data_IF_480477700285
#
_entry.id   IF_480477700285
#
_cell.length_a   1.000
_cell.length_b   1.000
_cell.length_c   1.000
_cell.angle_alpha   90.00
_cell.angle_beta   90.00
_cell.angle_gamma   90.00
#
_symmetry.space_group_name_H-M   'P 1'
#
loop_
_entity.id
_entity.type
_entity.pdbx_description
1 polymer ?
#
# COMPACT_ATOMS: atom_id res chain seq x y z
N UNK A 1 -1.28 -21.18 26.51
CA UNK A 1 -0.28 -20.92 25.54
C UNK A 1 -0.09 -19.19 25.68
N UNK A 2 0.76 -18.54 26.06
CA UNK A 2 0.76 -16.61 26.37
C UNK A 2 1.31 -16.30 24.91
N UNK A 3 0.45 -15.50 24.43
CA UNK A 3 1.14 -14.60 23.36
C UNK A 3 2.33 -14.01 23.65
N UNK A 4 3.44 -13.54 22.73
CA UNK A 4 4.60 -12.93 22.58
C UNK A 4 4.47 -11.34 22.92
N UNK A 5 4.38 -10.47 23.53
CA UNK A 5 4.54 -9.31 23.92
C UNK A 5 5.16 -8.65 22.87
N UNK A 6 4.99 -7.96 21.83
CA UNK A 6 5.51 -6.52 21.01
C UNK A 6 5.42 -5.51 21.05
N UNK A 7 6.54 -5.18 21.02
CA UNK A 7 6.88 -3.68 21.63
C UNK A 7 7.71 -2.80 20.14
N UNK A 8 7.61 -1.82 20.20
CA UNK A 8 8.48 -0.82 19.21
C UNK A 8 9.94 -0.01 20.23
N UNK A 9 10.55 -0.06 19.35
CA UNK A 9 12.16 0.81 20.40
C UNK A 9 12.66 1.17 19.52
N UNK A 10 13.88 2.43 19.40
CA UNK A 10 14.89 2.32 18.73
C UNK A 10 16.02 2.66 19.42
N UNK A 11 17.21 2.59 19.00
CA UNK A 11 18.18 3.04 19.44
C UNK A 11 19.19 3.69 18.53
N UNK A 12 20.16 4.54 19.55
CA UNK A 12 21.07 5.19 18.38
C UNK A 12 22.39 4.26 17.01
N UNK A 13 22.92 4.11 16.06
CA UNK A 13 23.75 3.03 15.97
C UNK A 13 25.00 3.12 16.37
N UNK A 14 25.19 4.44 16.93
CA UNK A 14 26.38 5.05 17.94
C UNK A 14 26.51 3.84 19.14
N UNK A 15 25.00 3.02 19.52
CA UNK A 15 24.85 2.52 20.85
C UNK A 15 24.18 3.21 21.94
N UNK A 16 23.92 2.74 23.01
CA UNK A 16 23.30 3.35 24.23
C UNK A 16 22.19 2.65 24.43
N UNK A 17 21.38 3.42 25.72
CA UNK A 17 19.85 2.95 25.79
C UNK A 17 18.73 2.78 24.95
N UNK A 18 18.24 1.91 24.77
CA UNK A 18 16.93 1.49 23.58
C UNK A 18 16.11 2.75 24.16
N UNK A 19 15.63 3.73 23.52
CA UNK A 19 13.98 4.22 24.02
C UNK A 19 12.90 3.39 23.19
N UNK A 20 11.97 3.06 24.18
CA UNK A 20 10.76 2.40 24.19
C UNK A 20 9.40 3.47 23.93
N UNK A 21 8.88 3.56 22.85
CA UNK A 21 7.76 3.62 22.10
C UNK A 21 6.41 3.18 22.99
N UNK A 22 5.63 4.02 23.23
CA UNK A 22 4.41 3.74 24.29
C UNK A 22 3.41 3.55 23.18
N UNK A 23 3.34 2.35 22.35
CA UNK A 23 1.82 2.17 21.99
C UNK A 23 0.76 1.55 22.10
N UNK A 24 -0.11 2.44 22.68
CA UNK A 24 -1.16 2.14 23.44
C UNK A 24 -1.65 0.69 23.11
N UNK A 25 -2.59 0.47 24.04
CA UNK A 25 -2.92 -1.34 23.97
C UNK A 25 -2.48 -2.07 25.30
N UNK A 26 -2.87 -3.59 25.14
CA UNK A 26 -1.50 -4.74 25.45
C UNK A 26 -0.50 -5.24 24.26
N UNK A 27 0.62 -5.21 24.89
CA UNK A 27 1.28 -5.56 24.15
C UNK A 27 1.42 -7.13 23.83
N UNK A 28 0.42 -8.05 24.17
CA UNK A 28 0.41 -9.08 23.75
C UNK A 28 -1.21 -9.70 22.65
N UNK A 29 -1.89 -8.59 22.83
CA UNK A 29 -3.05 -8.62 22.08
C UNK A 29 -2.82 -7.66 20.67
N UNK A 30 -1.42 -7.75 20.12
CA UNK A 30 -1.29 -7.12 18.97
C UNK A 30 -0.34 -7.47 18.00
N UNK A 31 -0.20 -7.07 16.83
CA UNK A 31 0.92 -6.83 15.97
C UNK A 31 0.93 -5.46 15.72
N UNK A 32 2.36 -5.81 15.41
CA UNK A 32 3.24 -4.61 14.42
C UNK A 32 3.68 -5.05 13.46
N UNK A 33 2.92 -4.88 12.27
CA UNK A 33 3.28 -5.76 11.26
C UNK A 33 4.59 -5.06 10.11
N UNK A 34 3.78 -3.56 10.60
CA UNK A 34 5.33 -2.95 9.51
C UNK A 34 5.70 -1.62 10.46
N UNK A 35 6.84 -1.33 10.03
CA UNK A 35 7.40 0.44 10.54
C UNK A 35 8.53 0.79 9.56
N UNK A 36 8.20 1.76 9.47
CA UNK A 36 9.45 2.50 8.16
C UNK A 36 9.89 4.09 9.11
N UNK A 37 11.13 4.22 8.53
CA UNK A 37 11.14 5.84 8.58
C UNK A 37 10.57 6.61 6.95
N UNK A 38 10.06 7.58 8.06
CA UNK A 38 9.42 8.71 6.86
C UNK A 38 10.48 8.93 6.03
N UNK A 39 10.24 9.12 4.82
CA UNK A 39 11.63 9.24 3.84
C UNK A 39 12.35 11.07 4.43
N UNK A 40 13.47 11.60 4.37
CA UNK A 40 13.91 12.52 4.94
C UNK A 40 12.92 13.63 5.82
N UNK A 41 12.80 12.16 6.82
CA UNK A 41 12.81 13.14 8.08
C UNK A 41 12.94 11.96 9.19
N UNK A 42 12.45 12.76 10.37
CA UNK A 42 13.08 12.01 12.00
C UNK A 42 12.07 11.35 12.24
N UNK A 43 11.36 10.68 11.66
CA UNK A 43 10.01 10.39 12.42
C UNK A 43 9.48 8.74 11.81
N UNK A 44 8.84 7.57 12.91
CA UNK A 44 8.85 6.46 12.36
C UNK A 44 7.76 6.46 12.16
N UNK A 45 6.89 5.56 10.77
CA UNK A 45 5.76 5.01 10.73
C UNK A 45 5.25 3.93 11.16
N UNK A 46 4.43 3.66 11.84
CA UNK A 46 4.18 2.20 12.30
C UNK A 46 2.43 1.88 12.23
N UNK A 47 2.68 0.32 12.12
CA UNK A 47 0.97 0.08 11.58
C UNK A 47 0.92 -1.03 12.88
N UNK A 48 -0.07 -0.45 13.96
CA UNK A 48 -0.44 -1.85 14.69
C UNK A 48 -1.93 -1.90 14.42
N UNK A 49 -1.92 -3.58 14.45
CA UNK A 49 -3.05 -4.69 14.25
C UNK A 49 -3.40 -4.90 15.80
N UNK A 50 -4.60 -5.45 16.14
CA UNK A 50 -5.40 -6.10 16.86
C UNK A 50 -5.26 -7.46 16.65
N UNK A 51 -5.75 -8.71 17.64
CA UNK A 51 -5.11 -9.82 17.25
C UNK A 51 -6.68 -10.54 16.13
N UNK A 52 -7.70 -9.74 15.68
CA UNK A 52 -8.56 -9.95 15.14
C UNK A 52 -8.49 -9.98 13.35
N UNK A 53 -7.18 -9.15 13.37
CA UNK A 53 -6.88 -8.60 12.22
C UNK A 53 -7.70 -7.82 11.23
N UNK A 54 -8.59 -7.29 12.07
CA UNK A 54 -10.19 -6.16 11.80
C UNK A 54 -9.86 -4.38 11.69
N UNK A 55 -8.75 -4.30 12.52
CA UNK A 55 -8.34 -3.03 13.24
C UNK A 55 -6.73 -2.68 12.30
N UNK A 56 -6.47 -1.97 12.10
CA UNK A 56 -5.20 -1.30 11.66
C UNK A 56 -4.82 -0.19 11.69
N UNK A 57 -4.21 0.36 13.20
CA UNK A 57 -3.96 1.79 13.80
C UNK A 57 -2.47 2.10 12.61
N UNK A 58 -2.59 3.55 12.66
CA UNK A 58 -1.16 3.95 12.00
C UNK A 58 -0.73 4.69 12.88
N UNK A 59 0.32 5.18 13.04
CA UNK A 59 1.10 5.64 14.52
C UNK A 59 1.75 6.19 13.21
N UNK A 60 2.11 7.68 14.22
CA UNK A 60 3.85 8.20 13.94
C UNK A 60 4.56 8.75 15.03
N UNK A 61 5.45 8.72 15.38
CA UNK A 61 6.53 9.32 16.07
C UNK A 61 7.88 9.83 16.10
N UNK A 62 7.91 11.02 16.51
CA UNK A 62 9.34 11.91 16.33
C UNK A 62 10.61 11.09 16.91
N UNK A 63 11.53 10.61 16.05
CA UNK A 63 12.46 10.04 17.16
C UNK A 63 13.21 11.23 18.10
N UNK A 64 13.18 10.91 19.37
CA UNK A 64 13.86 11.64 20.38
C UNK A 64 12.42 11.14 21.40
N UNK A 65 11.60 10.96 20.95
CA UNK A 65 10.25 11.36 21.92
C UNK A 65 9.82 9.35 21.87
N UNK A 66 8.68 9.58 23.25
CA UNK A 66 8.18 8.14 23.24
C UNK A 66 6.49 8.26 23.19
N UNK A 67 6.16 9.14 22.61
CA UNK A 67 4.42 9.39 22.77
C UNK A 67 4.16 9.30 21.38
N UNK A 68 3.65 7.75 20.36
CA UNK A 68 3.08 8.40 18.93
C UNK A 68 2.15 9.18 18.97
N UNK A 69 1.69 9.46 17.96
CA UNK A 69 0.45 10.15 17.57
C UNK A 69 -0.34 9.14 16.78
N UNK A 70 -1.59 9.15 16.61
CA UNK A 70 -2.59 8.02 16.11
C UNK A 70 -2.56 8.64 14.86
N UNK A 71 -2.61 8.83 13.35
CA UNK A 71 -2.52 9.48 12.61
C UNK A 71 -4.11 8.82 11.71
N UNK A 72 -4.44 7.71 11.73
CA UNK A 72 -4.87 6.97 11.02
C UNK A 72 -5.77 5.84 11.22
N UNK A 73 -6.96 5.05 11.07
CA UNK A 73 -7.29 3.99 11.50
C UNK A 73 -8.15 3.54 10.18
N UNK A 74 -7.71 2.08 9.99
CA UNK A 74 -8.55 1.17 9.04
C UNK A 74 -8.97 0.39 9.80
N UNK A 75 -11.07 -0.27 9.08
CA UNK A 75 -11.07 -1.13 9.86
C UNK A 75 -12.13 -1.75 9.00
N UNK A 76 -12.17 -2.96 8.79
CA UNK A 76 -13.03 -3.93 8.67
C UNK A 76 -13.86 -5.14 8.86
N UNK A 77 -14.94 -5.22 8.72
CA UNK A 77 -15.82 -6.48 9.60
C UNK A 77 -15.07 -7.42 9.88
N UNK A 78 -14.42 -8.02 8.61
CA UNK A 78 -14.24 -9.24 8.61
C UNK A 78 -12.70 -9.53 8.55
N UNK A 79 -11.90 -8.92 7.74
CA UNK A 79 -10.33 -9.05 7.97
C UNK A 79 -9.58 -7.37 7.54
N UNK A 80 -8.29 -7.37 7.29
CA UNK A 80 -7.67 -6.69 6.79
C UNK A 80 -6.36 -7.03 6.70
N UNK A 81 -5.30 -7.02 5.29
CA UNK A 81 -3.95 -7.06 4.70
C UNK A 81 -3.45 -5.84 5.64
N UNK A 82 -1.89 -6.24 5.47
CA UNK A 82 -1.36 -5.48 6.15
C UNK A 82 -0.46 -4.73 4.93
N UNK A 83 -0.27 -3.37 5.10
CA UNK A 83 0.24 -2.42 4.05
C UNK A 83 1.59 -2.27 3.76
N UNK A 84 2.01 -3.19 2.74
CA UNK A 84 3.66 -3.38 2.54
C UNK A 84 4.24 -2.57 1.83
N UNK A 85 3.31 -1.99 0.62
CA UNK A 85 3.96 -0.81 -0.31
C UNK A 85 3.06 0.84 -0.29
N UNK A 86 3.95 1.30 0.89
CA UNK A 86 3.44 2.83 1.64
C UNK A 86 4.11 3.11 0.45
N UNK A 87 3.66 4.55 -0.18
CA UNK A 87 4.21 5.49 -0.95
C UNK A 87 3.71 6.74 -0.75
N UNK A 88 5.13 7.50 -0.44
CA UNK A 88 5.00 8.91 0.20
C UNK A 88 4.79 9.97 -0.76
N UNK A 89 4.17 10.94 -0.96
CA UNK A 89 3.65 11.55 -1.94
C UNK A 89 4.08 12.90 -1.71
N UNK A 90 4.37 13.86 -2.94
CA UNK A 90 4.17 15.71 -2.31
C UNK A 90 5.02 15.92 -0.94
N UNK A 91 6.54 15.27 -0.96
CA UNK A 91 7.14 15.88 0.24
C UNK A 91 6.77 15.49 1.12
N UNK A 92 5.93 14.13 1.51
CA UNK A 92 5.50 13.45 2.86
C UNK A 92 4.24 14.25 3.00
N UNK A 93 3.41 14.83 2.06
CA UNK A 93 1.99 15.74 2.48
C UNK A 93 0.85 14.50 2.51
N UNK A 94 1.27 13.56 1.68
CA UNK A 94 0.30 12.47 1.55
C UNK A 94 1.36 10.76 1.55
N UNK A 95 0.39 9.73 1.79
CA UNK A 95 0.75 8.52 1.43
C UNK A 95 -0.19 7.79 0.69
N UNK A 96 0.35 6.92 0.21
CA UNK A 96 -0.45 5.38 0.07
C UNK A 96 -1.21 4.43 0.56
N UNK A 97 -2.29 4.07 0.31
CA UNK A 97 -2.94 3.17 1.09
C UNK A 97 -4.18 2.04 0.76
N UNK A 98 -3.58 0.56 0.72
CA UNK A 98 -4.93 -0.25 0.15
C UNK A 98 -5.75 -0.03 1.46
N UNK A 99 -7.16 -0.42 0.76
CA UNK A 99 -8.43 -0.58 1.24
C UNK A 99 -9.77 -0.95 1.12
N UNK A 100 -10.15 -1.84 1.36
CA UNK A 100 -11.82 -2.60 0.99
C UNK A 100 -12.57 -1.59 1.38
N UNK A 101 -12.96 -0.66 2.04
CA UNK A 101 -13.65 0.14 2.85
C UNK A 101 -14.76 1.12 2.05
N UNK A 102 -14.28 0.60 0.26
CA UNK A 102 -15.66 0.73 -0.91
C UNK A 102 -16.43 -0.10 -1.16
N UNK A 103 -15.43 -1.13 -0.55
CA UNK A 103 -16.44 -2.73 -0.86
C UNK A 103 -15.72 -3.59 -1.88
N UNK A 104 -14.86 -2.90 -2.70
CA UNK A 104 -13.78 -2.97 -3.39
C UNK A 104 -12.20 -3.01 -3.09
N UNK A 105 -11.18 -4.10 -3.29
CA UNK A 105 -10.17 -3.28 -2.94
C UNK A 105 -9.42 -2.26 -3.91
N UNK A 106 -9.30 -1.15 -3.15
CA UNK A 106 -8.90 0.22 -3.73
C UNK A 106 -7.73 0.91 -3.19
N UNK A 107 -6.71 1.60 -3.78
CA UNK A 107 -5.66 2.16 -3.62
C UNK A 107 -6.20 3.58 -3.14
N UNK A 108 -5.84 4.31 -2.11
CA UNK A 108 -6.16 5.92 -1.74
C UNK A 108 -4.59 6.39 -1.24
N UNK A 109 -4.65 7.80 -1.62
CA UNK A 109 -4.04 8.85 -0.72
C UNK A 109 -4.66 9.19 0.20
N UNK A 110 -3.82 9.39 1.55
CA UNK A 110 -4.31 9.28 2.73
C UNK A 110 -3.23 10.97 3.41
N UNK A 111 -4.21 11.80 3.85
CA UNK A 111 -2.77 13.19 4.23
C UNK A 111 -2.23 12.40 4.91
N UNK A 112 -1.24 13.26 5.50
CA UNK A 112 -0.33 12.71 6.70
C UNK A 112 -0.86 13.13 8.21
N UNK A 113 -1.68 13.72 8.36
CA UNK A 113 -2.56 14.29 9.76
C UNK A 113 -3.96 12.96 9.57
N UNK A 114 -4.14 11.98 8.12
CA UNK A 114 -4.79 11.08 8.21
C UNK A 114 -6.12 12.30 7.86
N UNK A 115 -6.60 13.19 7.90
CA UNK A 115 -7.76 13.86 7.69
C UNK A 115 -8.30 13.84 6.18
N UNK A 116 -8.56 13.76 5.44
CA UNK A 116 -8.04 12.90 3.94
C UNK A 116 -8.01 11.57 3.31
N UNK A 117 -9.30 10.75 3.09
CA UNK A 117 -8.70 9.69 2.93
C UNK A 117 -9.52 9.76 1.20
N UNK A 118 -8.41 9.38 0.11
CA UNK A 118 -9.01 10.18 -1.48
C UNK A 118 -8.81 9.11 -2.06
N UNK A 119 -9.74 8.30 -2.91
CA UNK A 119 -9.53 7.12 -3.81
C UNK A 119 -8.45 7.76 -5.08
N UNK A 120 -7.37 7.20 -5.15
CA UNK A 120 -7.03 7.31 -6.33
C UNK A 120 -6.98 6.25 -7.63
N UNK A 121 -7.65 5.37 -7.11
CA UNK A 121 -8.55 3.84 -8.24
C UNK A 121 -9.78 4.09 -6.87
N UNK A 122 -11.20 3.39 -7.80
CA UNK A 122 -12.61 3.17 -7.73
C UNK A 122 -12.94 2.82 -9.11
N UNK A 123 -14.45 1.82 -8.56
CA UNK A 123 -14.97 1.35 -9.39
C UNK A 123 -15.86 -0.03 -8.61
N UNK A 124 -16.01 -0.82 -9.40
CA UNK A 124 -16.59 -2.48 -9.08
C UNK A 124 -15.73 -3.37 -9.38
N UNK A 125 -14.29 -3.03 -9.24
CA UNK A 125 -13.11 -3.95 -9.48
C UNK A 125 -12.33 -4.12 -8.23
N UNK A 126 -11.63 -5.04 -7.96
CA UNK A 126 -10.59 -4.78 -6.53
C UNK A 126 -8.88 -4.85 -8.14
N UNK A 127 -8.16 -3.43 -7.06
CA UNK A 127 -6.88 -3.14 -7.05
C UNK A 127 -5.94 -4.43 -6.90
N UNK A 128 -5.51 -5.38 -8.00
CA UNK A 128 -5.22 -6.76 -7.68
C UNK A 128 -3.85 -6.69 -6.82
N UNK A 129 -2.94 -5.65 -7.44
CA UNK A 129 -1.74 -5.71 -7.32
C UNK A 129 -0.57 -4.26 -8.23
N UNK A 130 -0.18 -3.61 -7.74
CA UNK A 130 0.97 -2.56 -8.17
C UNK A 130 1.72 -3.36 -9.02
N UNK A 131 2.10 -2.62 -10.40
CA UNK A 131 3.12 -3.18 -11.32
C UNK A 131 4.45 -1.63 -11.25
N UNK A 132 3.75 -0.63 -10.72
CA UNK A 132 4.97 0.33 -10.38
C UNK A 132 4.25 1.54 -10.33
N UNK A 133 5.25 3.03 -9.64
CA UNK A 133 4.82 4.24 -9.58
C UNK A 133 5.81 4.89 -9.86
N UNK A 134 5.36 5.78 -10.79
CA UNK A 134 6.27 7.49 -11.32
C UNK A 134 5.22 8.45 -10.57
N UNK A 135 6.19 8.76 -9.29
CA UNK A 135 5.64 10.00 -8.63
C UNK A 135 5.85 10.79 -9.47
N UNK A 136 6.98 11.19 -9.97
CA UNK A 136 7.33 12.55 -10.90
C UNK A 136 6.29 12.80 -12.34
N UNK A 137 5.48 11.90 -12.61
CA UNK A 137 4.58 11.77 -13.74
C UNK A 137 3.45 12.06 -12.87
N UNK A 138 2.92 11.36 -11.72
CA UNK A 138 2.11 11.16 -10.75
C UNK A 138 1.08 10.26 -11.12
N UNK A 139 1.79 9.03 -11.94
CA UNK A 139 0.88 7.97 -12.15
C UNK A 139 0.70 6.52 -11.33
N UNK A 140 -0.03 5.43 -11.31
CA UNK A 140 0.23 4.28 -10.71
C UNK A 140 0.05 3.33 -11.91
N UNK A 141 0.91 2.43 -11.95
CA UNK A 141 0.28 0.75 -13.16
C UNK A 141 0.04 -0.15 -12.06
N UNK A 142 -1.26 -0.60 -12.14
CA UNK A 142 -1.68 -1.72 -11.23
C UNK A 142 -2.57 -2.80 -12.33
N UNK A 143 -2.14 -3.85 -11.84
CA UNK A 143 -3.09 -4.92 -12.54
C UNK A 143 -4.68 -4.90 -12.20
N UNK A 144 -5.74 -5.19 -12.90
CA UNK A 144 -7.02 -4.73 -12.04
C UNK A 144 -8.28 -5.79 -13.30
N UNK A 145 -8.83 -6.43 -13.37
CA UNK A 145 -9.87 -6.68 -14.00
C UNK A 145 -11.44 -6.57 -13.89
N UNK A 146 -11.94 -5.18 -14.34
CA UNK A 146 -13.18 -4.42 -14.24
C UNK A 146 -14.04 -5.39 -15.13
N UNK A 147 -13.68 -6.17 -16.50
CA UNK A 147 -14.36 -6.28 -17.04
C UNK A 147 -14.61 -7.56 -17.13
N UNK A 148 -13.78 -8.21 -16.41
CA UNK A 148 -13.88 -9.73 -16.43
C UNK A 148 -13.12 -10.47 -15.81
N UNK A 149 -13.97 -10.78 -14.68
CA UNK A 149 -12.96 -11.52 -13.28
C UNK A 149 -12.09 -12.40 -13.67
N UNK A 150 -11.60 -13.00 -14.60
CA UNK A 150 -11.02 -14.18 -14.71
C UNK A 150 -9.91 -13.87 -16.08
N UNK A 151 -9.79 -12.55 -15.95
CA UNK A 151 -8.57 -11.78 -16.63
C UNK A 151 -8.08 -10.75 -16.01
N UNK A 152 -6.94 -10.68 -16.84
CA UNK A 152 -5.81 -9.40 -15.97
C UNK A 152 -5.28 -8.47 -16.71
N UNK A 153 -5.57 -7.52 -16.26
CA UNK A 153 -5.02 -6.53 -17.33
C UNK A 153 -4.46 -5.47 -16.42
N UNK A 154 -2.95 -4.15 -17.58
CA UNK A 154 -2.96 -3.66 -16.60
C UNK A 154 -3.34 -2.15 -17.24
N UNK A 155 -3.39 -1.00 -15.74
CA UNK A 155 -4.19 0.02 -15.77
C UNK A 155 -3.17 1.10 -15.04
N UNK A 156 -3.34 2.05 -15.63
CA UNK A 156 -2.84 3.52 -15.06
C UNK A 156 -3.99 4.24 -14.29
N UNK A 157 -3.84 5.30 -12.85
CA UNK A 157 -4.55 5.98 -12.51
C UNK A 157 -3.68 6.89 -12.20
N UNK A 158 -4.16 8.60 -12.28
CA UNK A 158 -3.45 9.70 -11.39
C UNK A 158 -3.50 9.83 -9.99
N UNK A 159 -2.20 9.96 -9.46
CA UNK A 159 -2.03 9.90 -7.83
C UNK A 159 -3.08 11.22 -7.49
N UNK A 160 -2.94 11.93 -8.06
CA UNK A 160 -4.04 13.53 -7.52
C UNK A 160 -5.20 13.43 -8.73
N UNK A 161 -5.73 12.26 -9.19
CA UNK A 161 -6.78 12.02 -9.82
C UNK A 161 -7.81 11.74 -9.02
N UNK A 162 -9.05 11.65 -9.88
CA UNK A 162 -10.79 11.34 -9.13
C UNK A 162 -11.25 10.02 -8.86
N UNK A 163 -10.04 9.06 -9.66
CA UNK A 163 -10.23 7.87 -9.00
C UNK A 163 -10.38 7.23 -10.59
N UNK A 164 -10.21 7.94 -11.84
CA UNK A 164 -10.40 7.38 -13.18
C UNK A 164 -9.25 6.72 -13.14
N UNK A 165 -9.49 5.45 -14.41
CA UNK A 165 -8.71 4.37 -14.43
C UNK A 165 -8.42 4.24 -16.16
N UNK A 166 -7.53 3.96 -16.84
CA UNK A 166 -7.03 3.88 -18.07
C UNK A 166 -6.20 2.67 -18.54
N UNK A 167 -7.09 1.91 -19.14
CA UNK A 167 -6.99 0.32 -19.66
C UNK A 167 -5.42 0.91 -20.69
N UNK A 168 -4.19 -0.21 -20.45
CA UNK A 168 -2.91 0.20 -20.93
C UNK A 168 -2.88 -1.24 -21.89
N UNK A 169 -3.34 -2.37 -21.41
CA UNK A 169 -3.20 -3.53 -22.00
C UNK A 169 -3.94 -3.55 -22.91
N UNK A 170 -3.61 -4.12 -24.20
CA UNK A 170 -4.25 -4.17 -25.74
C UNK A 170 -5.65 -4.59 -25.70
N UNK A 171 -6.84 -4.17 -26.17
CA UNK A 171 -8.25 -4.10 -26.05
C UNK A 171 -8.51 -5.14 -26.57
N UNK A 172 -8.01 -5.71 -27.93
CA UNK A 172 -7.70 -7.06 -28.85
C UNK A 172 -7.47 -8.07 -27.65
N UNK A 173 -6.82 -8.32 -26.89
CA UNK A 173 -6.31 -9.19 -26.66
C UNK A 173 -6.73 -9.92 -24.42
N UNK A 174 -7.67 -10.37 -24.86
CA UNK A 174 -8.53 -11.16 -24.14
C UNK A 174 -7.64 -12.03 -23.12
N UNK A 175 -7.23 -11.81 -21.97
CA UNK A 175 -6.51 -13.03 -21.61
C UNK A 175 -5.87 -12.50 -20.40
N UNK A 176 -4.59 -13.09 -19.20
CA UNK A 176 -3.66 -12.73 -18.62
C UNK A 176 -2.65 -12.40 -19.04
N UNK A 177 -2.57 -10.90 -18.35
CA UNK A 177 -1.73 -9.76 -18.77
C UNK A 177 -0.46 -9.75 -17.45
N UNK A 178 0.49 -10.00 -17.73
CA UNK A 178 0.85 -9.56 -16.77
C UNK A 178 2.68 -8.98 -16.91
N UNK A 179 3.39 -7.60 -16.13
CA UNK A 179 4.05 -6.80 -16.37
C UNK A 179 5.34 -6.92 -15.27
N UNK A 180 6.23 -6.47 -15.63
CA UNK A 180 7.39 -5.96 -14.76
C UNK A 180 8.00 -4.90 -15.29
N UNK A 181 8.08 -3.87 -14.65
CA UNK A 181 8.61 -2.69 -14.89
C UNK A 181 9.70 -1.96 -14.68
N UNK A 182 10.59 -1.31 -15.87
CA UNK A 182 11.73 -1.65 -15.41
C UNK A 182 11.83 -0.07 -14.20
N UNK A 183 12.93 0.18 -13.93
CA UNK A 183 13.07 1.02 -12.47
C UNK A 183 12.82 2.41 -13.32
N UNK A 184 12.74 3.14 -14.44
CA UNK A 184 12.87 4.24 -15.10
C UNK A 184 11.31 4.35 -15.71
N UNK A 185 10.69 2.96 -15.51
CA UNK A 185 9.29 3.26 -15.99
C UNK A 185 8.95 3.36 -17.21
N UNK A 186 10.38 3.24 -17.96
CA UNK A 186 10.17 3.53 -19.73
C UNK A 186 9.99 1.94 -20.33
N UNK A 187 10.06 0.95 -20.16
CA UNK A 187 9.84 -0.45 -20.68
C UNK A 187 9.43 -1.42 -19.25
N UNK A 188 8.90 -2.26 -19.97
CA UNK A 188 8.06 -3.27 -19.08
C UNK A 188 8.46 -4.88 -20.48
N UNK A 189 9.17 -5.53 -19.28
CA UNK A 189 8.52 -7.08 -20.01
C UNK A 189 7.06 -7.72 -19.53
N UNK A 190 6.46 -7.88 -20.68
CA UNK A 190 4.96 -7.98 -21.03
C UNK A 190 4.85 -9.51 -20.50
N UNK A 191 4.22 -10.38 -20.41
CA UNK A 191 4.01 -11.73 -20.67
C UNK A 191 2.35 -12.17 -20.52
N UNK A 192 1.83 -12.49 -21.63
CA UNK A 192 0.38 -12.74 -22.11
C UNK A 192 0.09 -14.00 -22.33
N UNK A 193 -1.03 -14.47 -21.85
CA UNK A 193 -1.54 -15.59 -22.12
C UNK A 193 -2.90 -16.09 -22.14
N UNK A 194 -3.74 -16.98 -23.12
CA UNK A 194 -5.04 -16.94 -22.84
C UNK A 194 -5.20 -18.49 -22.95
N UNK A 195 -6.65 -19.17 -22.91
CA UNK A 195 -6.93 -20.61 -23.21
C UNK A 195 -6.01 -21.33 -24.57
N UNK A 196 -5.67 -20.34 -25.53
CA UNK A 196 -5.33 -20.86 -26.85
C UNK A 196 -4.09 -20.30 -27.43
N UNK A 197 -3.73 -19.38 -26.56
CA UNK A 197 -2.19 -19.12 -26.81
C UNK A 197 -1.60 -19.59 -25.43
N UNK A 198 -0.38 -20.25 -25.44
CA UNK A 198 0.31 -20.27 -24.40
C UNK A 198 1.35 -18.81 -24.25
N UNK A 199 1.91 -18.98 -22.88
CA UNK A 199 2.46 -17.64 -22.47
C UNK A 199 3.73 -17.18 -23.84
N UNK A 200 3.15 -15.67 -24.09
CA UNK A 200 4.33 -15.00 -25.23
C UNK A 200 4.95 -13.64 -24.07
N UNK A 201 5.73 -14.10 -24.66
CA UNK A 201 6.92 -12.82 -23.01
C UNK A 201 7.16 -11.86 -24.55
N UNK A 202 7.56 -10.75 -24.47
CA UNK A 202 7.70 -9.58 -24.75
C UNK A 202 8.00 -8.09 -24.56
N UNK A 203 8.80 -7.28 -24.89
CA UNK A 203 8.77 -5.93 -24.12
C UNK A 203 8.36 -4.88 -24.92
N UNK A 204 7.52 -3.77 -24.01
CA UNK A 204 7.30 -3.21 -24.33
C UNK A 204 7.37 -1.64 -23.41
#
# INVERSE_FOLDING_TARGET
>A
TTNSAVKVGYVSVEGGATTWVNIPGDAREQYIPRMEFIPGCNELFIQQMNRPQNTNKVWTIQIGGTEPTNIFTDTDAAWLETNDNIHWLKNNQYFTWESERSGYRHLYRVSRDGKEIIPITKGDFDYIREVGMDIKKGVVYFIASPDNFTQRYLYEAKLFGKGEVKRLSPMDQSGQHSYSMSPTGKWAVHTFSNTETPPVIDMV
#
